data_IF_009059707204
#
_entry.id   IF_009059707204
#
_cell.length_a   1.000
_cell.length_b   1.000
_cell.length_c   1.000
_cell.angle_alpha   90.00
_cell.angle_beta   90.00
_cell.angle_gamma   90.00
#
_symmetry.space_group_name_H-M   'P 1'
#
loop_
_entity.id
_entity.type
_entity.pdbx_description
1 polymer ?
#
# COMPACT_ATOMS: atom_id res chain seq x y z
N UNK A 1 -11.48 -1.79 -14.22
CA UNK A 1 -11.54 -0.09 -13.09
C UNK A 1 -10.40 0.22 -12.83
N UNK A 2 -10.66 1.59 -13.40
CA UNK A 2 -9.13 2.81 -12.65
C UNK A 2 -9.81 2.99 -11.64
N UNK A 3 -10.69 3.17 -11.31
CA UNK A 3 -11.54 3.90 -9.92
C UNK A 3 -10.75 3.19 -8.57
N UNK A 4 -11.17 1.92 -8.51
CA UNK A 4 -10.57 0.75 -7.79
C UNK A 4 -9.22 1.30 -7.18
N UNK A 5 -8.38 1.39 -7.80
CA UNK A 5 -6.85 1.24 -7.94
C UNK A 5 -6.72 2.62 -7.93
N UNK A 6 -7.09 4.19 -7.91
CA UNK A 6 -6.81 5.29 -7.19
C UNK A 6 -7.39 5.04 -5.89
N UNK A 7 -8.53 4.37 -5.24
CA UNK A 7 -8.95 4.53 -4.11
C UNK A 7 -7.94 3.48 -3.01
N UNK A 8 -7.42 2.16 -3.72
CA UNK A 8 -6.54 1.34 -3.00
C UNK A 8 -5.29 2.54 -2.70
N UNK A 9 -4.46 3.26 -3.46
CA UNK A 9 -3.49 3.95 -3.51
C UNK A 9 -3.72 5.09 -2.05
N UNK A 10 -4.50 5.69 -1.98
CA UNK A 10 -5.21 6.28 -0.90
C UNK A 10 -5.30 5.72 0.63
N UNK A 11 -5.53 4.58 -0.01
CA UNK A 11 -5.69 4.06 1.80
C UNK A 11 -4.30 3.53 2.03
N UNK A 12 -3.85 3.14 0.98
CA UNK A 12 -2.22 3.09 1.66
C UNK A 12 -1.30 3.96 2.29
N UNK A 13 -1.42 4.95 1.10
CA UNK A 13 -0.73 6.46 1.36
C UNK A 13 -1.42 6.81 2.92
N UNK A 14 -2.63 6.81 3.23
CA UNK A 14 -3.17 6.85 4.51
C UNK A 14 -2.55 6.16 5.79
N UNK A 15 -2.61 5.11 5.43
CA UNK A 15 -2.48 4.05 6.46
C UNK A 15 -0.42 4.58 6.87
N UNK A 16 0.57 4.09 6.03
CA UNK A 16 1.79 4.66 6.05
C UNK A 16 1.61 5.87 6.41
N UNK A 17 1.46 6.98 6.10
CA UNK A 17 1.35 8.05 6.75
C UNK A 17 1.02 8.42 8.60
N UNK A 18 -0.30 7.47 8.51
CA UNK A 18 -0.64 7.93 10.10
C UNK A 18 0.00 6.52 10.67
N UNK A 19 0.34 5.35 10.50
CA UNK A 19 1.02 4.06 11.09
C UNK A 19 2.28 4.22 10.81
N UNK A 20 2.87 5.10 10.03
CA UNK A 20 4.52 4.64 9.47
C UNK A 20 4.72 3.57 9.09
N UNK A 21 6.23 3.41 9.10
CA UNK A 21 6.60 2.15 8.24
C UNK A 21 6.35 0.54 8.85
N UNK A 22 6.01 0.21 7.99
CA UNK A 22 5.36 -1.47 7.92
C UNK A 22 5.65 -2.56 7.12
N UNK A 23 5.34 -4.33 7.51
CA UNK A 23 5.89 -4.71 6.43
C UNK A 23 4.48 -4.97 5.73
N UNK A 24 5.18 -5.45 4.20
CA UNK A 24 4.20 -5.88 3.37
C UNK A 24 2.82 -6.22 3.31
N UNK A 25 3.21 -7.42 4.31
CA UNK A 25 1.89 -8.56 4.99
C UNK A 25 1.02 -7.94 5.75
N UNK A 26 1.89 -6.69 6.51
CA UNK A 26 0.94 -5.98 7.19
C UNK A 26 -0.09 -4.72 6.58
N UNK A 27 0.57 -4.19 5.64
CA UNK A 27 0.13 -3.00 5.00
C UNK A 27 -1.49 -3.50 4.09
N UNK A 28 -1.12 -4.62 3.29
CA UNK A 28 -1.92 -5.47 2.92
C UNK A 28 -3.09 -6.05 3.23
N UNK A 29 -3.23 -6.17 4.49
CA UNK A 29 -4.15 -6.64 4.78
C UNK A 29 -4.62 -5.28 6.28
N UNK A 30 -4.08 -4.64 6.33
CA UNK A 30 -4.90 -2.96 6.77
C UNK A 30 -5.78 -2.73 5.49
N UNK A 31 -4.96 -2.62 4.65
CA UNK A 31 -6.11 -1.80 3.18
C UNK A 31 -7.13 -2.71 3.17
N UNK A 32 -6.84 -4.43 3.12
CA UNK A 32 -8.04 -4.96 3.16
C UNK A 32 -9.16 -4.92 4.04
N UNK A 33 -8.90 -4.91 5.46
CA UNK A 33 -9.94 -4.83 6.51
C UNK A 33 -10.49 -2.87 5.71
N UNK A 34 -9.60 -1.88 5.92
CA UNK A 34 -10.06 -0.43 5.85
C UNK A 34 -11.36 -0.38 4.57
N UNK A 35 -11.03 -1.54 3.10
CA UNK A 35 -11.70 -1.59 2.52
C UNK A 35 -13.11 -2.29 2.35
N UNK A 36 -12.97 -3.24 3.30
CA UNK A 36 -13.87 -4.08 3.00
C UNK A 36 -14.07 -5.22 1.79
N UNK A 37 -12.85 -5.38 1.32
CA UNK A 37 -12.80 -5.84 0.04
C UNK A 37 -12.19 -7.26 -0.18
N UNK A 38 -13.42 -8.47 0.33
CA UNK A 38 -11.96 -9.36 0.78
C UNK A 38 -11.69 -10.00 -0.81
N UNK A 39 -12.28 -9.69 -1.58
CA UNK A 39 -11.68 -10.44 -2.88
C UNK A 39 -10.49 -9.09 -3.74
N UNK A 40 -10.14 -8.10 -3.74
CA UNK A 40 -9.32 -7.35 -3.70
C UNK A 40 -8.01 -7.08 -3.76
N UNK A 41 -7.09 -8.32 -3.12
CA UNK A 41 -5.93 -8.89 -2.52
C UNK A 41 -5.34 -8.85 -3.84
N UNK A 42 -5.14 -9.14 -4.98
CA UNK A 42 -3.91 -9.23 -5.84
C UNK A 42 -4.02 -7.78 -6.46
N UNK A 43 -5.13 -7.16 -6.25
CA UNK A 43 -4.90 -5.76 -6.71
C UNK A 43 -4.38 -5.10 -6.12
N UNK A 44 -4.27 -4.72 -4.62
CA UNK A 44 -3.75 -4.29 -3.76
C UNK A 44 -2.36 -4.47 -3.61
N UNK A 45 -1.75 -5.91 -4.15
CA UNK A 45 -0.33 -6.59 -4.61
C UNK A 45 0.26 -5.80 -5.30
N UNK A 46 -1.16 -6.03 -6.52
CA UNK A 46 -0.51 -5.03 -8.03
C UNK A 46 -0.51 -3.59 -8.11
N UNK A 47 -0.67 -2.97 -6.79
CA UNK A 47 -0.94 -1.67 -6.99
C UNK A 47 0.78 -0.92 -5.84
N UNK A 48 0.55 -1.88 -4.58
CA UNK A 48 1.76 -2.03 -4.44
C UNK A 48 3.13 -2.14 -4.50
N UNK A 49 2.96 -3.32 -6.02
CA UNK A 49 4.27 -3.19 -6.75
C UNK A 49 4.56 -2.16 -7.65
N UNK A 50 3.27 -1.52 -8.26
CA UNK A 50 3.75 -0.62 -8.81
C UNK A 50 3.72 1.20 -8.11
N UNK A 51 3.47 1.34 -7.24
CA UNK A 51 4.09 2.33 -6.39
C UNK A 51 5.67 2.11 -6.08
N UNK A 52 5.69 0.80 -5.49
CA UNK A 52 7.12 0.75 -5.34
C UNK A 52 8.29 0.73 -6.58
N UNK A 53 7.77 0.46 -8.21
CA UNK A 53 8.61 0.52 -9.19
C UNK A 53 9.06 1.89 -9.49
N UNK A 54 7.59 2.93 -9.03
CA UNK A 54 7.56 4.06 -9.60
C UNK A 54 8.33 4.84 -8.25
N UNK A 55 9.13 4.22 -7.52
CA UNK A 55 9.66 5.06 -5.76
C UNK A 55 8.67 5.84 -5.34
N UNK A 56 7.52 5.82 -5.39
CA UNK A 56 6.59 6.64 -4.59
C UNK A 56 6.46 5.83 -2.95
N UNK A 57 6.62 4.30 -3.20
CA UNK A 57 6.70 3.43 -1.89
C UNK A 57 8.55 3.14 -1.81
N UNK A 58 9.17 3.06 -0.97
CA UNK A 58 10.62 2.98 -0.65
C UNK A 58 10.58 1.46 -0.07
N UNK A 59 11.53 0.70 0.07
CA UNK A 59 11.82 -0.47 1.34
C UNK A 59 12.90 -0.07 1.86
N UNK A 60 13.09 -0.19 3.13
CA UNK A 60 14.14 -0.11 3.84
C UNK A 60 15.00 -1.23 4.14
N UNK A 61 15.89 -1.14 4.60
CA UNK A 61 16.68 -2.53 4.72
C UNK A 61 16.55 -3.31 5.95
N UNK A 62 15.15 -3.03 6.71
CA UNK A 62 14.14 -4.32 7.62
C UNK A 62 13.08 -4.60 6.30
N UNK A 63 13.37 -4.59 5.23
CA UNK A 63 12.38 -4.97 4.83
C UNK A 63 11.00 -3.98 4.82
N UNK A 64 10.85 -3.03 5.38
CA UNK A 64 9.66 -2.59 5.53
C UNK A 64 9.38 -0.84 4.51
N UNK A 65 8.28 -1.02 4.46
CA UNK A 65 7.64 -0.18 3.37
C UNK A 65 7.45 1.42 3.96
N UNK A 66 7.60 2.39 3.58
CA UNK A 66 7.61 3.65 3.84
C UNK A 66 7.18 4.72 2.50
N UNK A 67 6.22 5.84 2.48
CA UNK A 67 6.13 6.99 1.95
C UNK A 67 7.93 7.64 1.19
N UNK A 68 8.06 7.76 -0.07
CA UNK A 68 8.97 8.61 -0.16
C UNK A 68 8.42 9.80 0.23
N UNK A 69 9.25 10.66 0.89
CA UNK A 69 9.45 11.90 1.35
C UNK A 69 10.12 12.22 0.32
N UNK A 70 9.06 13.68 0.21
CA UNK A 70 9.64 14.81 -0.78
C UNK A 70 10.85 15.37 -0.29
#
# INVERSE_FOLDING_TARGET
MPDSMIFIIQVINLILREEGPMERTTLVYKVEEKMQLGELNRYIETTLDLLIGTKKILQDDDGKLFLQSK
#
